data_IF_461367305865
#
_entry.id   IF_461367305865
#
_cell.length_a   1.000
_cell.length_b   1.000
_cell.length_c   1.000
_cell.angle_alpha   90.00
_cell.angle_beta   90.00
_cell.angle_gamma   90.00
#
_symmetry.space_group_name_H-M   'P 1'
#
loop_
_entity.id
_entity.type
_entity.pdbx_description
1 polymer ?
#
# COMPACT_ATOMS: atom_id res chain seq x y z
N UNK A 1 24.41 -14.28 -6.64
CA UNK A 1 24.14 -15.73 -6.57
C UNK A 1 23.51 -15.84 -7.63
N UNK A 2 22.82 -15.06 -8.39
CA UNK A 2 22.54 -14.83 -10.27
C UNK A 2 23.43 -15.44 -11.09
N UNK A 3 24.67 -14.64 -10.82
CA UNK A 3 26.12 -14.47 -12.01
C UNK A 3 26.62 -16.09 -11.74
N UNK A 4 26.28 -16.91 -10.02
CA UNK A 4 27.25 -18.29 -10.19
C UNK A 4 26.17 -19.53 -11.00
N UNK A 5 24.86 -19.31 -11.03
CA UNK A 5 24.26 -20.11 -11.44
C UNK A 5 24.53 -19.59 -13.08
N UNK A 6 24.65 -19.17 -13.79
CA UNK A 6 25.21 -18.97 -15.05
C UNK A 6 26.64 -19.51 -15.75
N UNK A 7 27.63 -19.55 -14.74
CA UNK A 7 28.21 -20.45 -14.97
C UNK A 7 28.36 -22.28 -14.89
N UNK A 8 27.37 -22.73 -13.93
CA UNK A 8 27.24 -24.03 -13.71
C UNK A 8 26.22 -24.69 -14.87
N UNK A 9 24.98 -24.22 -15.07
CA UNK A 9 24.23 -24.11 -16.03
C UNK A 9 25.00 -24.57 -17.60
N UNK A 10 26.16 -23.37 -17.63
CA UNK A 10 26.74 -23.63 -18.91
C UNK A 10 27.87 -25.22 -18.95
N UNK A 11 28.70 -25.33 -17.71
CA UNK A 11 29.23 -25.92 -17.36
C UNK A 11 28.88 -27.55 -17.16
N UNK A 12 27.42 -27.61 -16.90
CA UNK A 12 26.46 -29.05 -17.39
C UNK A 12 25.87 -29.18 -18.40
N UNK A 13 26.07 -27.88 -19.63
CA UNK A 13 26.10 -28.11 -20.99
C UNK A 13 27.00 -28.36 -21.54
N UNK A 14 27.99 -28.29 -21.74
CA UNK A 14 29.54 -28.43 -21.86
C UNK A 14 29.58 -29.65 -21.87
N UNK A 15 29.36 -30.43 -20.17
CA UNK A 15 30.00 -31.64 -20.15
C UNK A 15 29.18 -32.81 -20.95
N UNK A 16 27.60 -32.41 -21.25
CA UNK A 16 26.62 -33.20 -21.76
C UNK A 16 27.26 -33.26 -23.09
N UNK A 17 27.59 -31.88 -23.48
CA UNK A 17 27.99 -32.16 -25.25
C UNK A 17 29.35 -32.89 -25.36
N UNK A 18 30.21 -32.61 -24.34
CA UNK A 18 31.79 -33.35 -24.68
C UNK A 18 31.33 -34.72 -24.29
N UNK A 19 30.73 -35.67 -23.24
CA UNK A 19 30.03 -36.92 -23.15
C UNK A 19 29.96 -37.62 -24.95
N UNK A 20 28.61 -36.33 -25.04
CA UNK A 20 28.11 -36.65 -26.99
C UNK A 20 28.61 -37.19 -27.57
N UNK A 21 29.99 -36.34 -28.17
CA UNK A 21 30.87 -36.16 -29.16
C UNK A 21 31.73 -37.19 -28.98
N UNK A 22 32.21 -37.66 -27.22
CA UNK A 22 33.21 -38.96 -26.86
C UNK A 22 32.73 -40.34 -27.70
N UNK A 23 31.24 -39.92 -27.31
CA UNK A 23 30.53 -41.58 -27.22
C UNK A 23 30.22 -42.10 -28.82
N UNK A 24 29.89 -41.38 -29.58
CA UNK A 24 29.25 -41.40 -31.13
C UNK A 24 27.91 -41.99 -31.08
N UNK A 25 27.36 -42.22 -29.73
CA UNK A 25 26.45 -43.37 -29.50
C UNK A 25 24.80 -42.76 -29.66
N UNK A 26 24.28 -41.92 -30.84
CA UNK A 26 23.24 -41.37 -31.37
C UNK A 26 22.73 -41.22 -32.61
N UNK A 27 22.38 -41.97 -33.38
CA UNK A 27 22.06 -41.99 -34.82
C UNK A 27 20.71 -40.90 -34.60
N UNK A 28 20.49 -40.00 -33.61
CA UNK A 28 19.29 -39.36 -33.73
C UNK A 28 19.90 -38.06 -35.14
N UNK A 29 18.63 -37.92 -36.00
CA UNK A 29 18.69 -37.10 -36.65
C UNK A 29 18.93 -35.26 -36.14
N UNK A 30 19.48 -34.06 -36.44
CA UNK A 30 20.44 -33.26 -35.19
C UNK A 30 18.74 -32.32 -35.43
N UNK A 31 17.95 -32.76 -35.98
CA UNK A 31 16.72 -32.08 -35.75
C UNK A 31 15.90 -32.47 -34.35
N UNK A 32 16.01 -33.38 -34.03
CA UNK A 32 15.44 -33.99 -32.88
C UNK A 32 15.92 -33.77 -31.36
N UNK A 33 17.36 -33.43 -31.54
CA UNK A 33 18.24 -33.03 -30.49
C UNK A 33 17.49 -31.58 -30.19
N UNK A 34 17.43 -30.83 -31.26
CA UNK A 34 16.85 -29.57 -30.88
C UNK A 34 15.92 -29.36 -30.51
N UNK A 35 14.50 -30.22 -30.57
CA UNK A 35 13.31 -30.00 -30.18
C UNK A 35 13.27 -30.78 -29.09
N UNK A 36 14.43 -31.95 -28.56
CA UNK A 36 14.45 -32.07 -26.95
C UNK A 36 14.91 -31.35 -26.11
N UNK A 37 15.96 -30.28 -26.82
CA UNK A 37 16.69 -29.56 -26.04
C UNK A 37 15.44 -27.81 -25.69
N UNK A 38 14.87 -27.55 -26.92
CA UNK A 38 13.97 -26.69 -26.53
C UNK A 38 12.60 -27.45 -25.88
N UNK A 39 12.02 -28.18 -25.53
CA UNK A 39 11.40 -29.15 -24.65
C UNK A 39 11.57 -29.13 -23.20
N UNK A 40 13.22 -29.33 -23.47
CA UNK A 40 13.74 -29.46 -21.81
C UNK A 40 13.48 -28.05 -21.17
N UNK A 41 14.39 -26.94 -21.99
CA UNK A 41 14.39 -25.63 -21.41
C UNK A 41 12.81 -25.22 -20.76
N UNK A 42 12.13 -25.15 -21.96
CA UNK A 42 10.50 -25.07 -21.69
C UNK A 42 10.06 -25.88 -20.76
N UNK A 43 10.35 -27.27 -20.24
CA UNK A 43 9.60 -27.74 -18.95
C UNK A 43 10.57 -27.41 -17.59
N UNK A 44 11.26 -26.90 -17.65
CA UNK A 44 12.17 -26.14 -17.02
C UNK A 44 11.76 -24.62 -16.91
N UNK A 45 11.41 -24.21 -17.48
CA UNK A 45 11.23 -22.70 -17.27
C UNK A 45 9.80 -22.48 -17.03
N UNK A 46 9.18 -23.53 -16.80
CA UNK A 46 7.48 -23.55 -16.74
C UNK A 46 7.48 -23.86 -15.21
N UNK A 47 8.57 -24.85 -14.20
CA UNK A 47 8.89 -25.54 -13.42
C UNK A 47 8.72 -24.17 -12.34
N UNK A 48 9.87 -23.32 -12.44
CA UNK A 48 9.82 -22.71 -11.57
C UNK A 48 9.67 -21.15 -11.72
N UNK A 49 8.37 -20.76 -11.41
CA UNK A 49 7.25 -19.19 -11.31
C UNK A 49 7.47 -19.79 -9.55
N UNK A 50 8.32 -19.14 -8.80
CA UNK A 50 8.19 -19.67 -7.74
C UNK A 50 7.04 -18.30 -7.16
N UNK A 51 6.36 -18.91 -7.17
CA UNK A 51 4.93 -17.61 -6.89
C UNK A 51 4.13 -18.14 -5.62
N UNK A 52 3.92 -17.72 -4.73
CA UNK A 52 3.71 -18.03 -3.38
C UNK A 52 1.93 -17.96 -3.50
N UNK A 53 2.00 -18.76 -4.38
CA UNK A 53 0.35 -19.36 -4.47
C UNK A 53 -0.22 -19.48 -3.42
N UNK A 54 -1.26 -19.20 -3.00
CA UNK A 54 -2.01 -19.45 -1.40
C UNK A 54 -3.11 -20.58 -1.65
N UNK A 55 -3.34 -21.26 -3.01
CA UNK A 55 -4.22 -22.00 -3.31
C UNK A 55 -3.38 -23.86 -2.88
N UNK A 56 -2.04 -23.42 -3.26
CA UNK A 56 -1.18 -24.81 -3.22
C UNK A 56 -0.44 -24.92 -1.57
N UNK A 57 -0.32 -23.42 -0.61
CA UNK A 57 -0.27 -23.90 0.73
C UNK A 57 -0.79 -24.48 1.51
N UNK A 58 -0.64 -25.40 1.79
CA UNK A 58 -1.67 -26.31 2.96
C UNK A 58 -1.07 -25.68 4.42
N UNK A 59 0.14 -25.19 4.94
CA UNK A 59 0.14 -24.85 6.20
C UNK A 59 0.89 -23.11 6.57
N UNK A 60 1.09 -23.05 5.30
CA UNK A 60 1.99 -21.37 5.24
C UNK A 60 0.98 -20.14 5.26
N UNK A 61 1.34 -19.05 5.46
CA UNK A 61 1.12 -17.81 4.88
C UNK A 61 1.76 -17.20 3.71
N UNK A 62 1.12 -16.34 2.56
CA UNK A 62 1.93 -16.09 1.10
C UNK A 62 2.85 -15.41 2.12
N UNK A 63 2.98 -14.76 2.91
CA UNK A 63 4.12 -13.88 3.80
C UNK A 63 5.09 -14.62 4.28
N UNK A 64 5.03 -15.64 4.93
CA UNK A 64 5.96 -16.65 4.96
C UNK A 64 6.86 -17.53 4.26
N UNK A 65 6.23 -17.81 2.84
CA UNK A 65 6.19 -18.11 1.68
C UNK A 65 7.46 -17.28 1.03
N UNK A 66 7.30 -15.98 1.17
CA UNK A 66 8.13 -15.42 0.22
C UNK A 66 9.13 -14.36 1.45
N UNK A 67 9.15 -14.86 2.47
CA UNK A 67 10.09 -15.05 3.97
C UNK A 67 11.15 -16.25 3.29
N UNK A 68 10.66 -17.65 3.25
CA UNK A 68 11.42 -18.65 2.56
C UNK A 68 11.83 -18.54 1.40
N UNK A 69 11.60 -17.97 0.04
CA UNK A 69 11.92 -18.19 -1.27
C UNK A 69 12.61 -17.00 -1.40
N UNK A 70 12.26 -15.82 -0.95
CA UNK A 70 12.99 -14.59 -0.76
C UNK A 70 13.49 -13.70 0.00
N UNK A 71 13.93 -14.12 0.95
CA UNK A 71 14.15 -13.83 2.36
C UNK A 71 14.09 -12.55 3.10
N UNK A 72 14.86 -11.91 3.20
CA UNK A 72 14.71 -10.18 3.44
C UNK A 72 14.53 -9.43 2.73
N UNK A 73 14.44 -9.40 1.43
CA UNK A 73 14.48 -7.99 0.11
C UNK A 73 13.03 -8.27 0.50
N UNK A 74 12.36 -9.44 -0.31
CA UNK A 74 10.98 -9.63 -0.36
C UNK A 74 10.37 -10.38 0.88
N UNK A 75 9.92 -9.23 1.78
CA UNK A 75 9.73 -10.58 3.42
C UNK A 75 7.93 -10.30 3.29
N UNK A 76 7.34 -9.55 2.28
CA UNK A 76 5.51 -9.32 2.43
C UNK A 76 5.23 -9.73 0.86
N UNK A 77 4.16 -9.96 1.24
CA UNK A 77 2.96 -10.51 -0.25
C UNK A 77 2.21 -9.39 -0.21
N UNK A 78 2.02 -9.23 -2.09
CA UNK A 78 1.13 -8.56 -2.24
C UNK A 78 -0.07 -9.15 -2.83
N UNK A 79 -1.26 -9.36 -2.27
CA UNK A 79 -2.30 -9.94 -2.03
C UNK A 79 -3.19 -9.44 -3.60
N UNK A 80 -3.23 -8.01 -4.07
CA UNK A 80 -3.71 -7.96 -5.39
C UNK A 80 -2.69 -8.46 -6.69
N UNK A 81 -1.72 -8.87 -6.43
CA UNK A 81 -0.58 -9.03 -7.30
C UNK A 81 -0.12 -10.01 -7.72
N UNK A 82 -0.17 -11.17 -6.66
CA UNK A 82 -0.14 -12.78 -6.26
C UNK A 82 1.58 -12.50 -6.32
N UNK A 83 2.44 -11.60 -5.79
CA UNK A 83 4.07 -11.38 -5.90
C UNK A 83 4.26 -11.18 -4.45
N UNK A 84 5.62 -11.39 -4.21
CA UNK A 84 6.74 -10.72 -2.92
C UNK A 84 7.31 -9.45 -3.90
N UNK A 85 7.09 -8.58 -2.37
CA UNK A 85 7.23 -7.39 -2.52
C UNK A 85 8.33 -6.81 -1.13
N UNK A 86 8.94 -6.04 -1.57
CA UNK A 86 9.88 -4.71 -0.64
C UNK A 86 9.66 -3.91 0.53
N UNK A 87 9.72 -4.29 1.65
CA UNK A 87 9.39 -3.31 2.64
C UNK A 87 9.10 -2.01 2.61
N UNK A 88 7.90 -1.01 2.92
CA UNK A 88 7.67 -0.10 2.53
C UNK A 88 8.20 0.99 4.13
N UNK A 89 8.83 1.75 3.82
CA UNK A 89 8.85 3.01 4.75
C UNK A 89 8.34 2.99 6.31
N UNK A 90 8.42 3.97 7.03
CA UNK A 90 7.43 4.36 8.00
C UNK A 90 6.50 5.29 7.47
N UNK A 91 5.09 5.55 7.54
CA UNK A 91 4.08 6.27 7.03
C UNK A 91 3.96 5.87 5.29
N UNK A 92 4.57 4.97 4.81
CA UNK A 92 4.63 4.88 3.85
C UNK A 92 3.51 3.09 3.62
N UNK A 93 2.65 3.12 2.68
CA UNK A 93 1.86 1.97 2.07
C UNK A 93 2.14 1.33 0.97
N UNK A 94 1.89 0.16 0.49
CA UNK A 94 2.42 -0.24 -0.81
C UNK A 94 0.91 -0.28 -1.61
N UNK A 95 1.08 0.26 -2.86
CA UNK A 95 -0.02 0.48 -3.41
C UNK A 95 0.54 -0.22 -4.58
N UNK A 96 -0.27 -1.47 -4.86
CA UNK A 96 -0.97 -2.53 -5.44
C UNK A 96 -0.53 -1.78 -7.39
N UNK A 97 -1.18 -1.15 -7.58
CA UNK A 97 -1.57 -0.56 -8.78
C UNK A 97 -0.53 -0.09 -9.25
N UNK A 98 0.65 0.80 -8.43
CA UNK A 98 1.48 1.58 -9.04
C UNK A 98 3.16 0.75 -8.80
N UNK A 99 2.77 -0.48 -7.96
CA UNK A 99 3.89 -1.41 -7.64
C UNK A 99 5.31 -0.66 -6.90
N UNK A 100 4.95 0.44 -5.84
CA UNK A 100 5.88 1.06 -5.31
C UNK A 100 4.96 1.41 -3.44
N UNK A 101 6.37 1.92 -2.94
CA UNK A 101 5.74 2.36 -1.89
C UNK A 101 5.20 3.44 -1.99
N UNK A 102 4.13 4.26 -1.55
CA UNK A 102 3.15 5.73 -1.94
C UNK A 102 3.70 6.42 -0.31
N UNK A 103 4.12 7.40 0.25
CA UNK A 103 4.14 8.08 1.25
C UNK A 103 2.64 8.96 1.60
N UNK A 104 2.04 8.79 2.48
CA UNK A 104 0.98 9.80 2.66
C UNK A 104 0.77 10.15 3.97
N UNK A 105 0.29 11.58 4.34
CA UNK A 105 0.22 12.08 5.27
C UNK A 105 -0.74 11.30 6.15
N UNK A 106 -0.68 10.59 7.57
CA UNK A 106 -1.20 10.28 8.77
C UNK A 106 -1.40 8.44 8.27
N UNK A 107 -0.65 7.79 7.15
CA UNK A 107 -0.37 6.35 6.99
C UNK A 107 0.31 6.16 8.67
N UNK A 108 0.15 4.94 8.53
CA UNK A 108 1.10 4.30 9.89
C UNK A 108 0.94 2.63 9.99
N UNK A 109 1.39 2.15 11.05
CA UNK A 109 1.02 0.65 10.97
C UNK A 109 1.04 -0.10 9.86
N UNK A 110 1.17 0.15 8.54
CA UNK A 110 1.42 -0.98 7.73
C UNK A 110 1.80 -1.84 6.97
N UNK A 111 3.49 -1.91 7.55
CA UNK A 111 4.39 -2.80 7.40
C UNK A 111 4.94 -3.01 8.61
N UNK A 112 5.27 -4.09 9.45
CA UNK A 112 5.91 -4.45 10.48
C UNK A 112 7.39 -3.99 10.62
N UNK A 113 7.59 -3.50 11.50
CA UNK A 113 9.63 -3.40 12.06
C UNK A 113 10.33 -4.19 11.21
N UNK A 114 11.16 -4.16 10.62
CA UNK A 114 11.89 -5.29 10.41
C UNK A 114 13.06 -5.16 11.37
N UNK A 115 13.95 -6.30 11.84
CA UNK A 115 14.82 -6.79 12.68
C UNK A 115 16.32 -6.33 11.83
N UNK A 116 17.70 -6.38 12.34
CA UNK A 116 18.90 -6.46 11.62
C UNK A 116 19.04 -7.52 10.50
N UNK A 117 18.18 -8.30 10.68
CA UNK A 117 18.33 -9.40 9.16
C UNK A 117 17.27 -9.20 7.94
N UNK A 118 16.31 -8.06 8.01
CA UNK A 118 15.73 -7.63 7.14
C UNK A 118 14.03 -8.76 7.52
N UNK A 119 13.67 -9.20 8.32
CA UNK A 119 12.79 -10.19 8.42
C UNK A 119 11.82 -9.38 9.61
N UNK A 120 10.35 -9.10 9.33
CA UNK A 120 9.18 -8.92 10.41
C UNK A 120 9.97 -8.95 11.39
N UNK A 121 9.42 -8.19 12.40
CA UNK A 121 9.47 -8.90 14.38
C UNK A 121 8.39 -9.23 14.45
N UNK A 122 7.62 -8.61 13.85
CA UNK A 122 5.59 -8.84 14.24
C UNK A 122 5.03 -9.77 13.37
N UNK A 123 4.05 -10.41 14.02
CA UNK A 123 3.30 -11.29 13.06
C UNK A 123 2.30 -10.33 11.84
N UNK A 124 2.81 -10.64 10.62
CA UNK A 124 2.20 -9.65 9.47
C UNK A 124 0.83 -9.27 9.52
N UNK A 125 0.26 -10.76 9.43
CA UNK A 125 -1.21 -10.91 10.12
C UNK A 125 -1.69 -9.99 11.05
N UNK A 126 -1.16 -9.64 11.84
CA UNK A 126 -1.43 -9.02 13.04
C UNK A 126 -0.91 -7.82 13.40
N UNK A 127 -0.01 -7.63 12.90
CA UNK A 127 0.99 -6.10 12.87
C UNK A 127 -0.03 -5.38 13.26
N UNK A 128 -0.88 -4.26 12.35
CA UNK A 128 -1.21 -3.36 11.95
C UNK A 128 -2.42 -3.01 13.13
N UNK A 129 -3.03 -4.25 13.81
CA UNK A 129 -4.17 -4.09 14.18
C UNK A 129 -3.36 -3.74 15.72
N UNK A 130 -2.52 -4.53 15.93
CA UNK A 130 -1.81 -4.56 17.23
C UNK A 130 -0.86 -3.16 17.59
N UNK A 131 -0.68 -2.62 16.40
CA UNK A 131 0.30 -1.18 16.34
C UNK A 131 -0.72 0.14 16.89
N UNK A 132 -2.07 0.13 16.22
CA UNK A 132 -2.99 0.79 16.50
C UNK A 132 -3.08 0.81 17.33
N UNK A 133 -3.55 -0.39 18.37
CA UNK A 133 -4.13 -0.42 19.68
C UNK A 133 -2.71 0.13 20.73
N UNK A 134 -1.67 -0.25 20.03
CA UNK A 134 -0.72 0.45 21.21
C UNK A 134 -0.63 1.66 20.84
N UNK A 135 -0.42 2.21 20.12
CA UNK A 135 -0.13 3.65 19.92
C UNK A 135 -1.52 4.43 19.94
N UNK A 136 -2.88 4.21 20.04
CA UNK A 136 -3.76 4.95 19.98
C UNK A 136 -4.94 4.38 21.34
N UNK A 137 -4.63 3.50 21.94
CA UNK A 137 -5.29 2.42 23.07
C UNK A 137 -6.06 2.04 22.11
N UNK A 138 -6.85 0.29 23.02
CA UNK A 138 -7.29 -0.65 22.70
C UNK A 138 -8.91 -0.42 21.62
N UNK A 139 -9.47 0.47 21.91
CA UNK A 139 -10.49 0.70 20.97
C UNK A 139 -9.86 1.44 19.59
N UNK A 140 -9.19 1.63 19.16
CA UNK A 140 -8.60 1.74 17.98
C UNK A 140 -8.37 0.78 16.98
N UNK A 141 -8.76 0.57 15.72
CA UNK A 141 -8.68 0.15 14.63
C UNK A 141 -7.86 0.22 13.61
N UNK A 142 -6.98 -0.77 12.75
CA UNK A 142 -6.27 -0.06 11.68
C UNK A 142 -7.55 -0.40 10.47
N UNK A 143 -7.97 0.57 9.66
CA UNK A 143 -8.60 0.25 8.59
C UNK A 143 -7.62 0.34 7.01
N UNK A 144 -7.44 -0.91 6.35
CA UNK A 144 -6.49 -1.09 5.84
C UNK A 144 -6.84 -0.59 4.19
N UNK A 145 -7.58 -0.02 3.83
CA UNK A 145 -7.79 1.38 2.67
C UNK A 145 -7.99 1.97 3.24
N UNK A 146 -7.79 2.94 4.23
CA UNK A 146 -6.84 4.31 4.04
C UNK A 146 -5.68 3.60 4.86
N UNK A 147 -4.85 3.28 5.01
CA UNK A 147 -3.68 2.59 5.80
C UNK A 147 -3.85 3.62 6.90
N UNK A 148 -4.67 3.43 7.96
CA UNK A 148 -5.01 4.72 8.91
C UNK A 148 -5.17 3.82 10.22
N UNK A 149 -4.97 4.08 11.66
CA UNK A 149 -5.40 3.87 12.75
C UNK A 149 -6.47 4.70 12.80
N UNK A 150 -7.78 4.50 13.44
CA UNK A 150 -8.80 5.14 13.81
C UNK A 150 -9.92 4.84 15.06
N UNK A 151 -10.26 5.56 16.09
CA UNK A 151 -10.87 5.23 17.20
C UNK A 151 -12.61 5.05 16.82
N UNK A 152 -13.00 4.01 17.17
CA UNK A 152 -14.76 4.26 17.16
C UNK A 152 -15.33 5.50 17.75
N UNK A 153 -14.19 6.21 18.49
CA UNK A 153 -15.27 7.21 19.32
C UNK A 153 -16.32 7.63 18.67
N UNK A 154 -17.54 7.78 18.66
CA UNK A 154 -18.43 8.61 18.07
C UNK A 154 -17.90 10.10 18.43
N UNK A 155 -17.72 10.48 16.71
CA UNK A 155 -17.79 12.06 16.76
C UNK A 155 -19.35 12.92 17.49
N UNK A 156 -19.28 13.03 18.93
CA UNK A 156 -20.48 14.06 19.28
C UNK A 156 -20.72 14.79 18.04
N UNK A 157 -22.03 14.67 17.43
CA UNK A 157 -23.00 15.33 16.40
C UNK A 157 -22.17 16.86 16.42
N UNK A 158 -22.06 17.43 15.78
CA UNK A 158 -22.22 19.00 15.69
C UNK A 158 -23.41 19.26 16.10
N UNK A 159 -23.40 20.13 17.68
CA UNK A 159 -24.39 21.13 18.02
C UNK A 159 -25.09 21.61 17.60
N UNK A 160 -26.28 21.97 16.76
CA UNK A 160 -26.50 22.81 15.95
C UNK A 160 -26.72 24.00 17.33
N UNK A 161 -25.94 24.78 17.27
CA UNK A 161 -26.69 25.83 18.08
C UNK A 161 -27.24 26.78 16.85
N UNK A 162 -28.62 27.28 17.07
CA UNK A 162 -28.88 27.81 16.41
C UNK A 162 -28.44 29.34 16.50
N UNK A 163 -27.84 29.57 15.34
CA UNK A 163 -27.29 31.49 15.55
C UNK A 163 -28.59 32.05 15.45
N UNK A 164 -28.43 32.85 16.08
CA UNK A 164 -30.03 34.00 16.47
C UNK A 164 -29.81 34.87 15.43
N UNK A 165 -31.25 35.24 14.91
CA UNK A 165 -31.44 36.08 14.03
C UNK A 165 -30.79 37.23 13.90
N UNK A 166 -30.59 38.10 13.38
CA UNK A 166 -30.11 39.10 13.69
C UNK A 166 -31.14 40.32 13.53
N UNK A 167 -31.56 40.62 15.18
CA UNK A 167 -32.69 41.89 15.35
C UNK A 167 -33.23 42.92 14.35
N UNK A 168 -33.64 43.41 13.66
CA UNK A 168 -34.04 44.41 12.98
C UNK A 168 -33.61 45.78 13.43
N UNK A 169 -32.90 46.87 13.07
CA UNK A 169 -32.17 47.91 14.02
C UNK A 169 -34.24 48.87 13.77
N UNK A 170 -34.38 49.78 14.54
CA UNK A 170 -35.51 50.54 13.91
C UNK A 170 -34.65 51.84 13.57
N UNK A 171 -35.11 51.82 12.18
CA UNK A 171 -35.01 53.38 11.56
C UNK A 171 -35.86 54.24 11.89
N UNK A 172 -35.03 55.22 12.77
CA UNK A 172 -36.06 55.99 13.41
C UNK A 172 -36.19 57.47 12.31
N UNK A 173 -36.99 57.58 11.40
CA UNK A 173 -37.79 59.17 10.66
C UNK A 173 -37.32 60.20 11.24
N UNK A 174 -36.45 60.92 10.58
CA UNK A 174 -35.98 62.33 11.31
C UNK A 174 -37.46 63.26 10.40
N UNK A 175 -37.57 63.53 12.27
CA UNK A 175 -38.61 64.59 12.21
C UNK A 175 -38.85 66.08 11.47
N UNK A 176 -39.68 66.54 10.48
CA UNK A 176 -39.15 67.40 9.96
C UNK A 176 -39.90 68.78 10.85
N UNK A 177 -39.36 69.62 10.49
CA UNK A 177 -39.06 71.14 11.44
C UNK A 177 -39.62 71.74 11.26
N UNK A 178 -40.75 72.52 12.23
CA UNK A 178 -41.75 73.53 11.96
C UNK A 178 -40.94 75.08 11.36
N UNK A 179 -41.10 75.52 10.29
CA UNK A 179 -41.03 76.57 10.40
C UNK A 179 -41.98 77.50 10.73
N UNK A 180 -41.98 78.45 11.86
CA UNK A 180 -42.84 79.76 11.96
C UNK A 180 -42.15 80.99 11.63
N UNK A 181 -43.16 81.15 10.66
CA UNK A 181 -43.48 82.67 10.06
C UNK A 181 -43.55 83.65 11.12
N UNK A 182 -43.05 84.30 11.37
CA UNK A 182 -43.54 86.16 12.43
C UNK A 182 -44.59 86.82 11.90
N UNK A 183 -45.37 86.72 12.36
CA UNK A 183 -46.29 87.57 11.69
C UNK A 183 -46.19 89.54 12.39
N UNK A 184 -46.57 90.47 12.03
CA UNK A 184 -46.14 91.58 12.39
C UNK A 184 -46.32 92.50 13.12
N UNK A 185 -45.19 92.99 14.07
CA UNK A 185 -45.98 94.00 14.90
C UNK A 185 -46.19 95.22 14.17
N UNK A 186 -47.65 95.99 14.99
CA UNK A 186 -48.08 97.19 14.50
C UNK A 186 -47.38 98.47 15.65
N UNK A 187 -47.38 99.40 14.66
CA UNK A 187 -46.97 101.00 15.06
C UNK A 187 -47.93 101.41 15.41
N UNK A 188 -48.34 102.45 16.40
CA UNK A 188 -49.80 103.21 16.48
C UNK A 188 -49.31 104.46 16.25
N UNK A 189 -50.59 105.11 16.25
CA UNK A 189 -51.19 106.25 15.77
C UNK A 189 -49.94 107.27 14.14
#
# INVERSE_FOLDING_TARGET
QVLTFSALARDFLLDTMLFATLFRACPLPSRSLVVHCVFSVSLIGATFTKECDPALMVDQTSDECCQVLWGPRYPFYDYAAYECREPCGPSAYFDADLKMCVVREGVMCNDPPLNQEGMPVHDVGTYSQMCCQTNFGVQSIHVGQLHKCTTLRPTPSPTETPTPRPTPQPTARPTAQPTAQPTPRPTPQ
#
